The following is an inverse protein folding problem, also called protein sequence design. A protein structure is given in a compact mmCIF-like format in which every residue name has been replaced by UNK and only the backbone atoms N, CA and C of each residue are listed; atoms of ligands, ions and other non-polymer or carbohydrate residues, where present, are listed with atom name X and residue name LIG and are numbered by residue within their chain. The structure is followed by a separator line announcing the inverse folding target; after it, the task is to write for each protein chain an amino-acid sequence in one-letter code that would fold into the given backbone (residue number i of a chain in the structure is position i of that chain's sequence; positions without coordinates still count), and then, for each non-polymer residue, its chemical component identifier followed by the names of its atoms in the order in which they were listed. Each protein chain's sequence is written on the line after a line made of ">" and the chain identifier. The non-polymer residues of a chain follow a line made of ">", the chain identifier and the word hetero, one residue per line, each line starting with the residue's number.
data_IF_381745326567
#
_entry.id   IF_381745326567
#
_cell.length_a   1.000
_cell.length_b   1.000
_cell.length_c   1.000
_cell.angle_alpha   90.00
_cell.angle_beta   90.00
_cell.angle_gamma   90.00
#
_symmetry.space_group_name_H-M   'P 1'
#
loop_
_entity.id
_entity.type
_entity.pdbx_description
1 polymer ?
#
# COMPACT_ATOMS: atom_id res chain seq x y z
N UNK A 1 -21.96 18.10 5.13
CA UNK A 1 -20.82 18.69 4.11
C UNK A 1 -19.29 17.60 3.99
N UNK A 2 -19.25 17.69 2.41
CA UNK A 2 -18.22 16.81 1.99
C UNK A 2 -16.91 16.71 2.47
N UNK A 3 -16.14 15.71 2.60
CA UNK A 3 -14.80 16.41 3.08
C UNK A 3 -13.68 16.59 1.58
N UNK A 4 -12.83 18.01 2.08
CA UNK A 4 -12.31 18.33 0.90
C UNK A 4 -11.45 17.69 0.09
N UNK A 5 -10.64 16.67 1.28
CA UNK A 5 -9.69 16.09 0.60
C UNK A 5 -10.06 14.29 -0.06
N UNK A 6 -11.24 14.33 -0.06
CA UNK A 6 -11.78 13.16 -0.53
C UNK A 6 -13.10 13.54 -2.26
N UNK A 7 -12.55 13.06 -3.30
CA UNK A 7 -12.91 13.01 -4.75
C UNK A 7 -13.86 11.74 -4.76
N UNK A 8 -14.99 12.15 -5.16
CA UNK A 8 -15.53 10.97 -5.51
C UNK A 8 -15.75 10.45 -7.16
N UNK A 9 -15.61 9.79 -7.54
CA UNK A 9 -15.84 9.64 -9.05
C UNK A 9 -16.72 8.16 -9.59
N UNK A 10 -17.74 8.31 -9.53
CA UNK A 10 -18.74 7.08 -10.15
C UNK A 10 -18.62 6.97 -11.98
N UNK A 11 -18.99 5.32 -11.77
CA UNK A 11 -19.04 4.90 -13.19
C UNK A 11 -20.09 3.90 -13.15
N UNK A 12 -21.04 3.81 -14.14
CA UNK A 12 -22.23 2.84 -14.45
C UNK A 12 -21.96 1.79 -14.98
N UNK A 13 -20.56 1.12 -15.60
CA UNK A 13 -20.12 -0.16 -15.39
C UNK A 13 -19.18 -0.31 -15.10
N UNK A 14 -18.86 -1.82 -14.54
CA UNK A 14 -18.48 -2.61 -13.44
C UNK A 14 -17.24 -3.26 -14.49
N UNK A 15 -15.77 -2.81 -14.87
CA UNK A 15 -15.10 -3.33 -15.44
C UNK A 15 -13.71 -3.69 -14.44
N UNK A 16 -12.80 -4.22 -14.76
CA UNK A 16 -11.69 -4.88 -14.15
C UNK A 16 -11.38 -3.59 -13.39
N UNK A 17 -10.71 -3.96 -11.46
CA UNK A 17 -10.05 -3.11 -10.87
C UNK A 17 -8.59 -2.34 -11.77
N UNK A 18 -8.60 -3.21 -12.16
CA UNK A 18 -7.02 -2.79 -13.02
C UNK A 18 -6.90 -1.18 -13.24
N UNK A 19 -8.10 -1.14 -14.33
CA UNK A 19 -8.44 -0.08 -15.19
C UNK A 19 -8.58 1.21 -14.32
N UNK A 20 -9.94 0.64 -13.16
CA UNK A 20 -10.05 1.73 -12.20
C UNK A 20 -9.16 2.37 -11.62
N UNK A 21 -7.44 1.43 -11.00
CA UNK A 21 -6.90 1.98 -10.43
C UNK A 21 -6.09 3.10 -11.34
N UNK A 22 -6.47 2.75 -12.71
CA UNK A 22 -5.48 3.69 -13.62
C UNK A 22 -6.50 5.13 -13.82
N UNK A 23 -7.38 4.99 -13.95
CA UNK A 23 -8.51 6.08 -13.71
C UNK A 23 -8.42 6.86 -12.57
N UNK A 24 -8.06 6.40 -11.35
CA UNK A 24 -7.20 6.94 -9.91
C UNK A 24 -6.23 7.09 -9.97
N UNK A 25 -5.10 6.72 -10.69
CA UNK A 25 -4.20 7.02 -10.79
C UNK A 25 -3.92 8.30 -11.63
N UNK A 26 -4.50 8.54 -12.72
CA UNK A 26 -4.92 9.87 -13.45
C UNK A 26 -5.48 11.04 -13.09
N UNK A 27 -5.81 10.61 -11.65
CA UNK A 27 -6.88 12.18 -10.98
C UNK A 27 -6.15 11.62 -9.76
N UNK A 28 -5.05 11.17 -9.45
CA UNK A 28 -4.25 11.70 -8.32
C UNK A 28 -3.14 13.25 -8.54
N UNK A 29 -3.13 13.91 -7.12
CA UNK A 29 -2.70 15.24 -7.48
C UNK A 29 -1.82 14.94 -6.40
N UNK A 30 -0.95 14.12 -5.51
CA UNK A 30 0.06 14.23 -4.82
C UNK A 30 1.39 13.46 -5.43
N UNK A 31 2.31 13.57 -4.78
CA UNK A 31 3.46 13.34 -5.02
C UNK A 31 4.10 12.10 -4.71
N UNK A 32 3.44 11.38 -3.76
CA UNK A 32 3.38 9.78 -3.77
C UNK A 32 1.85 9.41 -4.20
N UNK A 33 1.90 7.67 -4.88
CA UNK A 33 0.88 6.96 -4.77
C UNK A 33 0.34 6.20 -4.73
N UNK A 34 -0.78 5.34 -3.73
CA UNK A 34 -1.10 4.44 -3.33
C UNK A 34 -2.15 3.65 -3.56
N UNK A 35 -2.38 2.52 -3.92
CA UNK A 35 -2.93 2.27 -4.34
C UNK A 35 -3.68 1.38 -2.58
N UNK A 36 -5.17 1.47 -2.75
CA UNK A 36 -5.52 0.58 -1.81
C UNK A 36 -7.27 0.06 -1.91
N UNK A 37 -7.70 -0.94 -1.76
CA UNK A 37 -8.16 -1.93 -1.73
C UNK A 37 -9.67 -1.48 -0.79
N UNK A 38 -10.81 -1.38 -1.31
CA UNK A 38 -11.97 -1.03 -0.64
C UNK A 38 -12.19 -1.84 0.66
N UNK A 39 -12.14 -3.13 1.38
CA UNK A 39 -11.76 -4.04 2.23
C UNK A 39 -10.57 -3.99 3.04
N UNK A 40 -9.34 -3.23 3.04
CA UNK A 40 -8.61 -2.99 3.65
C UNK A 40 -8.04 -1.71 4.44
N UNK A 41 -7.58 -1.86 5.63
CA UNK A 41 -7.39 -0.73 6.66
C UNK A 41 -5.51 -0.97 6.80
N UNK A 42 -5.38 0.37 7.33
CA UNK A 42 -3.90 0.69 7.69
C UNK A 42 -3.36 0.89 9.12
N UNK A 43 -2.12 0.94 9.37
CA UNK A 43 -2.00 1.61 10.61
C UNK A 43 -1.89 2.71 10.55
N UNK A 44 -2.27 3.81 11.74
CA UNK A 44 -2.33 4.95 11.72
C UNK A 44 -1.01 5.96 11.24
N UNK A 45 0.04 5.56 11.35
CA UNK A 45 1.67 5.75 11.14
C UNK A 45 2.37 4.61 10.09
N UNK A 46 1.26 4.16 8.69
CA UNK A 46 2.15 3.43 7.89
C UNK A 46 2.44 4.80 6.93
N UNK A 47 1.87 5.64 6.01
CA UNK A 47 1.83 6.07 5.45
C UNK A 47 3.38 7.39 5.88
N UNK A 48 3.22 7.49 7.31
CA UNK A 48 4.35 8.68 7.86
C UNK A 48 5.98 7.83 7.88
N UNK A 49 6.00 7.01 7.97
CA UNK A 49 6.80 5.91 7.69
C UNK A 49 7.11 5.55 6.62
N UNK A 50 6.59 5.22 5.39
CA UNK A 50 6.35 4.41 4.11
C UNK A 50 7.31 6.29 3.67
N UNK A 51 7.06 7.08 3.89
CA UNK A 51 7.18 8.52 3.01
C UNK A 51 8.56 9.25 3.70
N UNK A 52 9.08 8.40 5.05
CA UNK A 52 10.19 9.08 5.45
C UNK A 52 11.18 8.20 4.57
N UNK A 53 11.34 6.76 4.63
CA UNK A 53 12.05 6.09 3.66
C UNK A 53 12.49 6.45 2.35
N UNK A 54 11.15 7.08 1.39
CA UNK A 54 11.09 7.65 0.45
C UNK A 54 11.87 8.60 0.25
N UNK A 55 11.36 9.57 1.09
CA UNK A 55 12.36 11.32 0.84
C UNK A 55 13.30 10.63 1.16
N UNK A 56 14.30 9.68 2.30
CA UNK A 56 15.44 9.39 2.76
C UNK A 56 16.12 9.03 1.55
N UNK A 57 15.53 8.27 0.55
CA UNK A 57 16.38 7.89 -0.33
C UNK A 57 15.62 7.42 -1.58
N UNK A 58 16.62 9.12 -2.22
CA UNK A 58 15.34 9.58 -3.69
C UNK A 58 15.59 8.54 -4.86
N UNK A 59 16.62 7.55 -4.76
CA UNK A 59 16.60 6.64 -5.89
C UNK A 59 15.58 5.59 -5.18
N UNK A 60 15.10 5.37 -4.42
CA UNK A 60 13.78 4.11 -4.03
C UNK A 60 12.61 4.76 -4.75
N UNK A 61 11.69 4.09 -5.88
CA UNK A 61 10.74 4.33 -6.50
C UNK A 61 9.45 3.83 -5.60
N UNK A 62 9.89 2.48 -4.51
CA UNK A 62 8.63 1.92 -3.75
C UNK A 62 8.89 1.39 -2.86
N UNK A 63 8.70 2.24 -1.88
CA UNK A 63 8.14 1.44 0.03
C UNK A 63 7.29 0.98 -0.09
N UNK A 64 7.62 -0.39 0.85
CA UNK A 64 5.53 -1.39 0.92
C UNK A 64 6.07 -2.23 2.75
N UNK A 65 5.28 -1.79 3.29
CA UNK A 65 5.31 -2.68 4.78
C UNK A 65 4.71 -4.10 4.74
N UNK A 66 5.32 -4.91 5.40
CA UNK A 66 4.59 -6.35 6.00
C UNK A 66 3.19 -6.47 6.51
N UNK A 67 2.09 -6.73 6.02
CA UNK A 67 0.75 -6.63 7.08
C UNK A 67 0.16 -7.82 7.29
N UNK A 68 -0.95 -7.56 8.27
CA UNK A 68 -1.58 -8.96 8.58
C UNK A 68 -3.10 -9.47 7.95
N UNK A 69 -3.21 -10.28 7.93
CA UNK A 69 -4.70 -10.81 7.42
C UNK A 69 -5.74 -10.50 9.07
N UNK A 70 -6.93 -10.04 8.47
CA UNK A 70 -7.80 -9.26 9.73
C UNK A 70 -9.24 -10.30 9.33
N UNK A 71 -9.96 -10.53 10.37
CA UNK A 71 -11.41 -10.76 10.38
C UNK A 71 -12.17 -9.48 10.15
N UNK A 72 -13.57 -9.45 9.80
CA UNK A 72 -14.57 -8.53 9.70
C UNK A 72 -14.54 -8.05 10.78
N UNK A 73 -14.44 -8.15 11.72
CA UNK A 73 -14.40 -7.44 13.02
C UNK A 73 -12.91 -6.78 13.27
N UNK A 74 -12.15 -7.31 12.56
CA UNK A 74 -10.52 -6.50 12.65
C UNK A 74 -9.68 -7.48 13.93
N UNK A 75 -10.12 -8.81 13.97
CA UNK A 75 -8.77 -9.22 14.40
C UNK A 75 -7.75 -9.81 13.88
N UNK A 76 -6.60 -9.80 14.57
CA UNK A 76 -5.63 -10.59 13.50
C UNK A 76 -5.66 -11.78 13.59
N UNK A 77 -5.69 -12.68 12.30
CA UNK A 77 -5.77 -13.99 12.34
C UNK A 77 -4.16 -14.28 11.83
N UNK A 78 -3.57 -13.87 10.86
CA UNK A 78 -1.86 -14.29 10.59
C UNK A 78 -1.24 -13.15 10.46
N UNK A 79 0.27 -13.27 10.06
CA UNK A 79 1.11 -12.31 9.56
C UNK A 79 1.44 -12.88 8.61
N UNK A 80 1.48 -11.80 7.21
CA UNK A 80 2.03 -12.33 6.09
C UNK A 80 3.32 -12.60 6.04
N UNK A 81 4.20 -11.71 7.25
CA UNK A 81 5.66 -11.97 7.03
C UNK A 81 6.08 -14.12 7.32
N UNK A 82 5.38 -14.80 7.43
CA UNK A 82 5.08 -16.09 7.22
C UNK A 82 5.51 -16.43 5.84
N UNK A 83 5.03 -15.63 4.87
CA UNK A 83 5.09 -16.02 3.46
C UNK A 83 7.00 -15.27 3.18
N UNK A 84 7.13 -14.37 3.74
CA UNK A 84 8.38 -13.91 3.20
C UNK A 84 9.58 -15.00 3.74
N UNK A 85 9.13 -15.01 5.02
CA UNK A 85 10.30 -16.28 6.05
C UNK A 85 10.04 -17.75 5.10
N UNK A 86 9.14 -17.58 4.27
CA UNK A 86 9.27 -19.31 3.82
C UNK A 86 10.25 -19.25 2.33
N UNK A 87 10.67 -17.98 2.34
CA UNK A 87 11.51 -17.19 0.77
C UNK A 87 13.13 -17.03 1.38
N UNK A 88 13.22 -16.18 2.48
CA UNK A 88 14.34 -16.51 3.54
C UNK A 88 14.08 -15.34 4.77
N UNK A 89 14.05 -16.47 5.75
CA UNK A 89 14.46 -15.93 6.94
C UNK A 89 14.59 -14.72 7.98
N UNK A 90 15.76 -13.75 7.06
CA UNK A 90 16.44 -12.83 7.71
C UNK A 90 16.08 -11.64 6.17
N UNK A 91 15.71 -11.97 5.65
CA UNK A 91 16.08 -10.86 4.20
C UNK A 91 14.91 -9.42 4.88
N UNK A 92 13.48 -10.27 5.52
CA UNK A 92 12.34 -9.79 5.38
C UNK A 92 12.03 -9.16 6.92
N UNK A 93 13.33 -9.43 7.68
CA UNK A 93 12.82 -9.39 9.32
C UNK A 93 13.15 -8.07 9.82
N UNK A 94 13.70 -7.09 9.01
CA UNK A 94 13.77 -5.92 9.22
C UNK A 94 14.04 -5.05 8.14
N UNK A 95 13.71 -3.67 8.21
CA UNK A 95 14.13 -2.54 7.39
C UNK A 95 15.02 -2.88 5.86
N UNK A 96 14.89 -3.15 4.73
CA UNK A 96 15.72 -3.30 3.64
C UNK A 96 15.48 -2.23 2.49
N UNK A 97 16.76 -1.55 2.05
CA UNK A 97 16.65 -0.79 0.63
C UNK A 97 17.19 -1.82 -0.43
N UNK A 98 16.72 -2.29 -1.59
CA UNK A 98 16.88 -3.40 -2.76
C UNK A 98 16.73 -2.35 -4.23
N UNK A 99 17.76 -2.70 -4.83
CA UNK A 99 17.74 -1.70 -6.63
C UNK A 99 16.70 -2.84 -7.06
N UNK A 100 16.54 -4.09 -6.76
CA UNK A 100 15.72 -4.88 -7.35
C UNK A 100 16.78 -5.70 -8.43
N UNK A 101 16.23 -6.73 -9.22
CA UNK A 101 16.66 -7.43 -10.27
C UNK A 101 15.99 -7.61 -11.27
N UNK A 102 16.55 -7.23 -12.41
CA UNK A 102 16.42 -7.32 -13.85
C UNK A 102 15.89 -8.39 -14.19
#
# INVERSE_FOLDING_TARGET
>A
MADPRIKLQFYTENISPYRRWNDGADLAQGEYLQIVCADDSCHPTLLERLIEKLDNNPSVGLAYSQAWEIDDQGTRLRSFQEWTDYLDKNRWSQDFVDIGKK
#
